data_IF_052805688871
#
_entry.id   IF_052805688871
#
_cell.length_a   1.000
_cell.length_b   1.000
_cell.length_c   1.000
_cell.angle_alpha   90.00
_cell.angle_beta   90.00
_cell.angle_gamma   90.00
#
_symmetry.space_group_name_H-M   'P 1'
#
loop_
_entity.id
_entity.type
_entity.pdbx_description
1 polymer ?
#
# COMPACT_ATOMS: atom_id res chain seq x y z
N UNK A 1 0.62 19.21 -71.93
CA UNK A 1 1.70 19.61 -71.26
C UNK A 1 1.07 18.87 -69.51
N UNK A 2 1.69 17.65 -69.32
CA UNK A 2 0.91 17.32 -68.26
C UNK A 2 2.24 16.86 -66.66
N UNK A 3 1.48 18.23 -65.74
CA UNK A 3 2.27 18.27 -64.43
C UNK A 3 1.47 16.88 -63.71
N UNK A 4 2.57 15.89 -63.40
CA UNK A 4 2.47 14.90 -62.56
C UNK A 4 2.76 15.43 -60.91
N UNK A 5 1.58 15.53 -60.60
CA UNK A 5 1.60 16.41 -58.83
C UNK A 5 1.98 14.96 -58.30
N UNK A 6 3.20 14.90 -57.75
CA UNK A 6 3.35 13.13 -56.35
C UNK A 6 3.06 13.43 -55.34
N UNK A 7 1.86 13.02 -55.11
CA UNK A 7 1.26 13.23 -53.76
C UNK A 7 2.18 12.18 -52.79
N UNK A 8 2.92 12.51 -52.16
CA UNK A 8 4.12 11.72 -50.97
C UNK A 8 2.61 11.52 -49.88
N UNK A 9 1.72 10.75 -49.60
CA UNK A 9 0.86 10.31 -48.58
C UNK A 9 2.55 9.67 -47.62
N UNK A 10 2.90 10.48 -46.62
CA UNK A 10 3.64 9.98 -45.57
C UNK A 10 2.64 9.43 -44.41
N UNK A 11 2.98 8.09 -44.57
CA UNK A 11 2.64 7.53 -43.31
C UNK A 11 3.27 7.93 -42.02
N UNK A 12 2.61 8.68 -41.14
CA UNK A 12 3.11 8.85 -40.08
C UNK A 12 2.77 7.50 -39.00
N UNK A 13 3.68 6.44 -39.14
CA UNK A 13 3.75 5.76 -37.62
C UNK A 13 4.05 6.11 -36.68
N UNK A 14 2.64 7.00 -35.73
CA UNK A 14 2.68 7.07 -33.97
C UNK A 14 2.93 5.48 -33.69
N UNK A 15 4.48 5.33 -33.30
CA UNK A 15 4.93 4.44 -32.36
C UNK A 15 4.18 5.11 -30.64
N UNK A 16 2.89 4.53 -30.63
CA UNK A 16 2.89 4.50 -29.46
C UNK A 16 3.82 3.95 -28.57
N UNK A 17 5.08 3.95 -28.14
CA UNK A 17 5.76 3.52 -26.68
C UNK A 17 4.79 3.28 -25.65
N UNK A 18 4.11 2.08 -25.36
CA UNK A 18 3.40 2.09 -24.26
C UNK A 18 4.52 1.58 -23.13
N UNK A 19 5.12 3.10 -22.65
CA UNK A 19 6.49 2.84 -21.54
C UNK A 19 6.01 2.07 -20.38
N UNK A 20 6.42 0.39 -20.12
CA UNK A 20 6.16 0.10 -19.03
C UNK A 20 6.47 0.50 -18.15
N UNK A 21 5.57 0.99 -17.13
CA UNK A 21 6.04 2.33 -15.64
C UNK A 21 6.67 0.88 -15.16
N UNK A 22 7.80 0.37 -15.11
CA UNK A 22 8.62 -0.46 -14.27
C UNK A 22 9.41 0.19 -13.22
N UNK A 23 9.17 1.71 -12.95
CA UNK A 23 9.93 2.66 -11.84
C UNK A 23 8.96 2.87 -10.63
N UNK A 24 7.69 2.57 -10.91
CA UNK A 24 6.59 3.23 -10.04
C UNK A 24 6.49 2.02 -8.65
N UNK A 25 6.58 0.82 -9.00
CA UNK A 25 6.77 0.19 -8.15
C UNK A 25 8.21 -0.52 -7.39
N UNK A 26 9.28 0.43 -7.84
CA UNK A 26 10.40 -0.47 -7.41
C UNK A 26 10.62 1.11 -6.18
N UNK A 27 9.97 1.86 -6.06
CA UNK A 27 9.74 3.15 -5.47
C UNK A 27 9.38 3.17 -4.23
N UNK A 28 8.42 2.26 -4.13
CA UNK A 28 7.39 2.28 -3.28
C UNK A 28 8.21 1.61 -1.59
N UNK A 29 7.40 2.24 -0.39
CA UNK A 29 7.88 2.04 0.61
C UNK A 29 7.04 0.74 0.83
N UNK A 30 7.32 -0.61 0.90
CA UNK A 30 6.61 -1.56 2.05
C UNK A 30 6.76 -1.53 3.29
N UNK A 31 5.73 -1.42 3.86
CA UNK A 31 5.23 -1.56 5.56
C UNK A 31 5.10 -2.98 5.86
N UNK A 32 5.48 -3.71 6.51
CA UNK A 32 5.13 -4.67 7.52
C UNK A 32 4.41 -4.36 9.03
N UNK A 33 3.40 -4.76 9.38
CA UNK A 33 2.88 -4.50 10.92
C UNK A 33 2.71 -5.85 11.10
N UNK A 34 3.01 -6.73 12.46
CA UNK A 34 2.69 -7.34 13.08
C UNK A 34 2.26 -7.16 14.71
N UNK A 35 1.27 -7.78 14.51
CA UNK A 35 0.19 -7.72 15.51
C UNK A 35 -0.30 -8.84 16.33
N UNK A 36 -0.46 -8.73 17.15
CA UNK A 36 -0.68 -9.98 18.63
C UNK A 36 -1.95 -9.84 19.57
N UNK A 37 -2.71 -10.75 19.32
CA UNK A 37 -4.31 -10.20 19.97
C UNK A 37 -4.48 -10.75 21.46
N UNK A 38 -4.82 -10.15 22.49
CA UNK A 38 -5.12 -11.06 23.54
C UNK A 38 -6.06 -12.06 23.49
N UNK A 39 -5.70 -12.93 24.55
CA UNK A 39 -6.93 -13.98 23.88
C UNK A 39 -8.41 -13.79 23.89
N UNK A 40 -8.56 -14.72 23.07
CA UNK A 40 -10.43 -14.32 22.42
C UNK A 40 -10.53 -12.89 21.97
N UNK A 41 -9.82 -12.35 21.38
CA UNK A 41 -9.84 -10.60 21.04
C UNK A 41 -9.66 -10.46 19.39
N UNK A 42 -9.29 -11.51 18.87
CA UNK A 42 -8.85 -11.47 17.29
C UNK A 42 -10.30 -11.03 16.59
N UNK A 43 -11.26 -10.91 16.66
CA UNK A 43 -12.50 -10.55 15.89
C UNK A 43 -12.73 -9.29 16.19
N UNK A 44 -12.46 -8.57 17.47
CA UNK A 44 -12.44 -7.08 18.19
C UNK A 44 -11.07 -6.51 17.77
N UNK A 45 -10.15 -7.03 17.27
CA UNK A 45 -8.51 -6.55 16.76
C UNK A 45 -9.01 -6.16 15.39
N UNK A 46 -9.53 -7.49 14.58
CA UNK A 46 -9.82 -7.36 12.82
C UNK A 46 -10.88 -6.29 12.67
N UNK A 47 -11.86 -6.11 13.97
CA UNK A 47 -12.80 -5.27 13.29
C UNK A 47 -12.07 -3.62 13.62
N UNK A 48 -11.41 -3.64 14.88
CA UNK A 48 -11.05 -1.94 15.17
C UNK A 48 -9.73 -1.86 13.85
N UNK A 49 -8.82 -2.95 13.02
CA UNK A 49 -8.22 -2.58 11.89
C UNK A 49 -8.76 -2.28 10.82
N UNK A 50 -10.19 -3.02 10.47
CA UNK A 50 -10.88 -2.32 9.09
C UNK A 50 -11.27 -1.19 9.39
N UNK A 51 -11.73 -0.77 10.78
CA UNK A 51 -12.40 0.98 11.09
C UNK A 51 -11.22 1.61 10.39
N UNK A 52 -9.93 1.34 10.91
CA UNK A 52 -8.09 1.73 10.91
C UNK A 52 -8.21 2.29 9.42
N UNK A 53 -7.96 1.00 8.65
CA UNK A 53 -7.89 0.53 7.06
C UNK A 53 -8.92 2.24 6.43
N UNK A 54 -10.08 1.93 6.82
CA UNK A 54 -10.84 2.83 5.87
C UNK A 54 -11.23 4.39 6.32
N UNK A 55 -10.17 4.32 7.43
CA UNK A 55 -9.73 6.21 7.26
C UNK A 55 -8.32 6.04 6.37
N UNK A 56 -7.43 5.26 6.59
CA UNK A 56 -5.93 5.02 5.84
C UNK A 56 -5.96 5.56 4.33
N UNK A 57 -7.26 4.27 3.88
CA UNK A 57 -7.46 4.62 2.39
C UNK A 57 -7.51 5.63 1.78
N UNK A 58 -7.71 6.94 2.67
CA UNK A 58 -8.30 8.24 2.33
C UNK A 58 -6.63 9.20 2.23
N UNK A 59 -5.80 8.40 3.07
CA UNK A 59 -4.61 9.47 3.09
C UNK A 59 -3.84 9.80 2.20
N UNK A 60 -2.98 10.65 2.11
CA UNK A 60 -2.08 10.87 0.59
C UNK A 60 -1.25 9.94 0.72
N UNK A 61 -0.73 9.40 -1.09
CA UNK A 61 0.74 8.59 -0.55
C UNK A 61 0.33 7.07 -0.16
N UNK A 62 -0.92 6.85 0.15
CA UNK A 62 -1.58 5.22 0.14
C UNK A 62 -1.99 4.43 -1.29
N UNK A 63 -0.91 3.46 -1.26
CA UNK A 63 -0.94 2.85 -2.80
C UNK A 63 -2.27 1.51 -2.11
N UNK A 64 -1.33 0.73 -1.67
CA UNK A 64 -2.90 -0.28 -1.03
C UNK A 64 -2.53 -0.75 0.65
N UNK A 65 -3.19 -1.93 0.98
CA UNK A 65 -3.20 -2.39 1.92
C UNK A 65 -3.81 -3.90 2.26
N UNK A 66 -3.27 -5.22 2.63
CA UNK A 66 -3.67 -6.19 2.76
C UNK A 66 -3.70 -6.64 4.13
N UNK A 67 -4.80 -6.79 4.66
CA UNK A 67 -4.70 -7.57 6.23
C UNK A 67 -4.93 -9.12 5.94
N UNK A 68 -4.03 -9.80 7.25
CA UNK A 68 -3.73 -10.94 6.50
C UNK A 68 -4.10 -11.65 8.15
N UNK A 69 -4.58 -12.99 7.99
CA UNK A 69 -4.66 -13.66 9.64
C UNK A 69 -3.44 -15.14 9.54
N UNK A 70 -3.29 -15.34 10.30
CA UNK A 70 -2.04 -16.23 10.55
C UNK A 70 -3.12 -17.66 10.16
N UNK A 71 -3.16 -18.48 9.63
CA UNK A 71 -3.89 -19.56 9.26
C UNK A 71 -4.01 -20.97 10.72
N UNK A 72 -2.51 -20.65 11.09
CA UNK A 72 -2.59 -22.01 12.57
C UNK A 72 -3.16 -21.03 13.61
N UNK A 73 -3.04 -19.87 13.73
CA UNK A 73 -2.79 -19.11 15.19
C UNK A 73 -3.51 -17.21 14.79
N UNK A 74 -4.92 -17.30 14.94
CA UNK A 74 -5.51 -16.31 14.28
C UNK A 74 -5.57 -14.89 15.14
N UNK A 75 -4.94 -14.89 16.54
CA UNK A 75 -4.35 -13.81 17.28
C UNK A 75 -2.97 -13.35 16.86
N UNK A 76 -2.44 -13.61 15.47
CA UNK A 76 -1.45 -13.21 14.29
C UNK A 76 -1.98 -12.59 13.48
N UNK A 77 -1.75 -11.32 13.30
CA UNK A 77 -2.71 -10.84 12.34
C UNK A 77 -0.90 -9.57 11.32
N UNK A 78 -1.25 -9.47 10.64
CA UNK A 78 -0.09 -9.03 9.61
C UNK A 78 -0.76 -7.79 8.53
N UNK A 79 0.01 -6.49 8.65
CA UNK A 79 -0.73 -5.74 7.68
C UNK A 79 0.63 -5.58 6.72
N UNK A 80 0.21 -5.65 5.43
CA UNK A 80 1.31 -5.38 3.94
C UNK A 80 0.53 -4.46 3.50
N UNK A 81 1.56 -2.86 3.88
CA UNK A 81 1.05 -2.16 2.95
C UNK A 81 2.08 -1.54 1.93
N UNK A 82 1.69 -0.43 1.42
CA UNK A 82 2.42 -0.15 -0.14
C UNK A 82 1.98 1.11 0.19
N UNK A 83 3.55 2.17 0.47
CA UNK A 83 3.21 3.82 0.67
C UNK A 83 3.95 4.07 -0.85
N UNK A 84 3.80 5.34 -1.62
CA UNK A 84 4.62 5.60 -2.43
C UNK A 84 5.39 7.17 -1.80
N UNK A 85 5.39 7.57 -0.84
CA UNK A 85 6.61 8.52 -0.15
C UNK A 85 6.46 8.12 1.57
N UNK A 86 7.87 7.53 1.55
CA UNK A 86 8.69 6.94 2.91
C UNK A 86 8.26 8.11 3.96
N UNK A 87 8.49 9.52 3.44
CA UNK A 87 8.75 11.00 4.31
C UNK A 87 7.21 11.44 5.05
N UNK A 88 6.14 11.11 4.03
CA UNK A 88 5.03 10.83 4.10
C UNK A 88 4.48 10.08 5.35
N UNK A 89 4.94 8.89 5.54
CA UNK A 89 4.44 7.87 6.35
C UNK A 89 5.00 8.30 7.22
N UNK A 90 6.34 8.57 7.67
CA UNK A 90 7.15 8.97 8.87
C UNK A 90 7.18 10.10 9.32
N UNK A 91 6.42 10.95 8.81
CA UNK A 91 5.91 12.07 9.13
C UNK A 91 4.86 12.85 9.25
N UNK A 92 3.78 12.42 8.69
CA UNK A 92 2.31 12.10 8.17
C UNK A 92 1.22 11.16 9.07
N UNK A 93 1.39 9.90 8.43
CA UNK A 93 0.81 8.82 8.45
C UNK A 93 1.12 8.95 10.28
N UNK A 94 2.15 8.89 10.71
CA UNK A 94 2.37 8.28 12.02
C UNK A 94 1.78 9.37 12.95
N UNK A 95 1.52 10.16 12.45
CA UNK A 95 0.63 11.87 13.09
C UNK A 95 -1.06 11.92 12.91
N UNK A 96 -1.72 11.49 12.40
CA UNK A 96 -2.97 11.46 11.91
C UNK A 96 -3.50 10.88 13.23
N UNK A 97 -4.76 11.73 13.25
CA UNK A 97 -5.80 11.31 14.56
C UNK A 97 -5.94 10.02 14.22
N UNK A 98 -6.65 9.54 13.03
CA UNK A 98 -7.08 7.92 13.23
C UNK A 98 -6.27 6.89 13.75
N UNK A 99 -5.02 7.05 13.42
CA UNK A 99 -3.63 5.78 14.27
C UNK A 99 -3.71 6.62 15.69
N UNK A 100 -3.54 7.68 16.18
CA UNK A 100 -3.34 7.54 17.77
C UNK A 100 -4.73 7.51 18.39
N UNK A 101 -6.16 7.39 17.38
CA UNK A 101 -7.17 6.97 18.42
C UNK A 101 -7.25 5.33 17.84
N UNK A 102 -6.98 4.89 17.49
CA UNK A 102 -6.80 3.96 17.07
C UNK A 102 -5.38 2.92 18.00
N UNK A 103 -4.34 3.42 18.16
CA UNK A 103 -3.74 3.20 19.36
C UNK A 103 -4.45 3.15 20.77
N UNK A 104 -4.94 4.07 20.90
CA UNK A 104 -5.70 3.90 22.25
C UNK A 104 -6.69 3.14 22.77
N UNK A 105 -7.75 2.92 21.52
CA UNK A 105 -8.20 1.69 21.37
C UNK A 105 -8.15 -0.06 21.09
N UNK A 106 -6.62 0.27 20.77
CA UNK A 106 -6.04 -1.09 20.16
C UNK A 106 -5.24 -1.53 21.75
N UNK A 107 -5.54 -0.83 23.20
CA UNK A 107 -4.92 -1.68 23.96
C UNK A 107 -6.02 -2.57 24.30
N UNK A 108 -7.12 -2.19 24.51
CA UNK A 108 -8.06 -3.52 24.50
C UNK A 108 -8.70 -5.13 24.07
N UNK A 109 -7.84 -4.65 22.68
CA UNK A 109 -7.77 -6.37 22.15
C UNK A 109 -6.23 -6.40 21.75
N UNK A 110 -5.20 -5.70 21.74
CA UNK A 110 -3.76 -5.98 21.42
C UNK A 110 -3.31 -6.44 22.83
N UNK A 111 -1.91 -7.73 22.68
CA UNK A 111 -1.20 -7.96 23.36
C UNK A 111 -0.18 -6.96 23.98
N UNK A 112 -0.08 -6.24 23.37
CA UNK A 112 1.12 -5.12 23.16
C UNK A 112 1.23 -4.30 21.81
N UNK A 113 2.33 -3.50 21.78
CA UNK A 113 3.19 -2.85 20.96
C UNK A 113 3.08 -3.90 19.06
N UNK A 114 2.84 -3.38 17.91
CA UNK A 114 3.21 -3.90 16.76
C UNK A 114 4.42 -3.80 16.68
N UNK A 115 4.98 -5.10 15.73
CA UNK A 115 5.96 -5.22 15.16
C UNK A 115 6.50 -4.50 13.72
N UNK A 116 6.78 -3.67 13.46
CA UNK A 116 6.65 -2.62 11.92
C UNK A 116 8.23 -3.11 11.54
N UNK A 117 7.97 -3.25 10.42
CA UNK A 117 9.06 -3.29 9.60
C UNK A 117 9.20 -2.73 8.18
N UNK A 118 10.08 -1.98 8.17
CA UNK A 118 10.01 -1.23 6.64
C UNK A 118 11.03 -1.94 5.34
N UNK A 119 10.13 -2.02 4.47
CA UNK A 119 10.73 -2.56 3.04
C UNK A 119 10.91 -2.21 1.86
N UNK A 120 11.74 -2.06 1.11
CA UNK A 120 11.68 -1.79 -0.24
C UNK A 120 11.69 -3.12 -1.02
N UNK A 121 11.17 -2.62 -2.70
CA UNK A 121 10.78 -3.79 -3.55
C UNK A 121 12.71 -3.95 -4.12
N UNK A 122 12.89 -5.05 -4.30
CA UNK A 122 14.06 -5.32 -4.77
C UNK A 122 14.29 -5.81 -6.47
N UNK A 123 13.01 -7.03 -6.46
CA UNK A 123 13.03 -7.36 -7.61
C UNK A 123 11.26 -7.96 -7.57
N UNK A 124 10.83 -8.00 -9.09
CA UNK A 124 9.68 -8.06 -9.28
C UNK A 124 9.04 -9.75 -10.49
N UNK A 125 8.92 -10.69 -10.12
CA UNK A 125 8.96 -11.82 -10.83
C UNK A 125 7.13 -12.39 -11.08
N UNK A 126 7.03 -12.48 -11.97
CA UNK A 126 5.04 -12.62 -12.73
C UNK A 126 5.35 -14.08 -13.51
#
# INVERSE_FOLDING_TARGET
>A
MMNKLFLILGLMIFSTFAGCDKNKDENNLIVVVKYKTLPNKSVDAVTGLKKLIEQVKGEDHFVSLKLHIDQKDNSNILLYEVWDDALYYQNQHMKTKHLKEFIVESQTFLAGPPEISFWKVNAVYK
#
